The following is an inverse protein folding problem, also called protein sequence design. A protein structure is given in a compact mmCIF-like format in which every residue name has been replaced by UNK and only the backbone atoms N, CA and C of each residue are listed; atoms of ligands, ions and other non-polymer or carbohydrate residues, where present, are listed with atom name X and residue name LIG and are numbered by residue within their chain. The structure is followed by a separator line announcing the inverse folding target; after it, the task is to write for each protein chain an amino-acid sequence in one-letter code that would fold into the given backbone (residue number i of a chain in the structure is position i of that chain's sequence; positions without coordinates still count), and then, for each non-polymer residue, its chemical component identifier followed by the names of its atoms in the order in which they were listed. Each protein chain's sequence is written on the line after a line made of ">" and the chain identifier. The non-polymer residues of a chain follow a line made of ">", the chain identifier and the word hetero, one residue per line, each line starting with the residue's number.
data_IF_057003690029
#
_entry.id   IF_057003690029
#
_cell.length_a   1.000
_cell.length_b   1.000
_cell.length_c   1.000
_cell.angle_alpha   90.00
_cell.angle_beta   90.00
_cell.angle_gamma   90.00
#
_symmetry.space_group_name_H-M   'P 1'
#
loop_
_entity.id
_entity.type
_entity.pdbx_description
1 polymer ?
#
# COMPACT_ATOMS: atom_id res chain seq x y z
N UNK A 1 20.24 -4.43 -3.27
CA UNK A 1 19.00 -5.24 -3.36
C UNK A 1 17.92 -4.82 -2.36
N UNK A 2 18.22 -3.97 -1.36
CA UNK A 2 17.19 -3.34 -0.52
C UNK A 2 16.25 -2.43 -1.35
N UNK A 3 14.97 -2.44 -0.98
CA UNK A 3 13.97 -1.64 -1.68
C UNK A 3 14.19 -0.14 -1.51
N UNK A 4 13.91 0.65 -2.55
CA UNK A 4 14.09 2.10 -2.46
C UNK A 4 13.15 2.69 -1.41
N UNK A 5 13.67 3.55 -0.54
CA UNK A 5 12.85 4.13 0.52
C UNK A 5 11.75 5.10 0.12
N UNK A 6 12.00 5.94 -0.87
CA UNK A 6 11.01 6.95 -1.26
C UNK A 6 9.66 6.45 -1.79
N UNK A 7 9.63 5.49 -2.71
CA UNK A 7 8.33 5.01 -3.18
C UNK A 7 7.82 3.82 -2.37
N UNK A 8 8.68 2.85 -2.07
CA UNK A 8 8.35 1.70 -1.22
C UNK A 8 7.97 2.11 0.21
N UNK A 9 8.17 3.39 0.62
CA UNK A 9 7.77 3.94 1.92
C UNK A 9 6.35 3.52 2.33
N UNK A 10 5.40 3.56 1.40
CA UNK A 10 4.01 3.12 1.60
C UNK A 10 3.97 1.65 2.05
N UNK A 11 4.63 0.79 1.28
CA UNK A 11 4.75 -0.65 1.53
C UNK A 11 5.64 -0.99 2.75
N UNK A 12 6.35 -0.01 3.32
CA UNK A 12 7.01 -0.10 4.64
C UNK A 12 6.05 0.22 5.78
N UNK A 13 5.16 1.22 5.64
CA UNK A 13 4.23 1.60 6.71
C UNK A 13 3.41 0.38 7.16
N UNK A 14 2.68 -0.26 6.25
CA UNK A 14 1.91 -1.48 6.56
C UNK A 14 2.73 -2.69 7.01
N UNK A 15 4.01 -2.79 6.64
CA UNK A 15 4.94 -3.84 7.11
C UNK A 15 5.05 -3.90 8.64
N UNK A 16 5.21 -2.75 9.27
CA UNK A 16 5.25 -2.65 10.72
C UNK A 16 3.91 -2.19 11.31
N UNK A 17 2.99 -1.74 10.46
CA UNK A 17 1.67 -1.28 10.90
C UNK A 17 0.59 -2.39 10.89
N UNK A 18 0.96 -3.57 10.40
CA UNK A 18 0.12 -4.78 10.33
C UNK A 18 -1.07 -4.65 9.37
N UNK A 19 -1.03 -3.71 8.44
CA UNK A 19 -2.13 -3.61 7.47
C UNK A 19 -1.85 -4.48 6.22
N UNK A 20 -1.69 -5.79 6.44
CA UNK A 20 -1.14 -6.76 5.48
C UNK A 20 -2.02 -8.00 5.34
N UNK A 21 -3.15 -7.83 4.66
CA UNK A 21 -4.13 -8.90 4.35
C UNK A 21 -5.19 -8.46 3.35
N UNK A 22 -5.65 -9.43 2.56
CA UNK A 22 -6.64 -9.21 1.51
C UNK A 22 -7.99 -8.72 2.03
N UNK A 23 -8.41 -9.24 3.19
CA UNK A 23 -9.70 -8.88 3.76
C UNK A 23 -9.79 -7.39 4.07
N UNK A 24 -8.69 -6.81 4.55
CA UNK A 24 -8.68 -5.38 4.89
C UNK A 24 -8.09 -4.54 3.74
N UNK A 25 -8.78 -3.48 3.32
CA UNK A 25 -8.30 -2.61 2.26
C UNK A 25 -8.01 -1.25 2.87
N UNK A 26 -6.82 -0.72 2.60
CA UNK A 26 -6.43 0.60 3.14
C UNK A 26 -6.90 1.79 2.31
N UNK A 27 -7.27 2.88 2.98
CA UNK A 27 -7.70 4.11 2.30
C UNK A 27 -6.56 5.12 2.12
N UNK A 28 -6.63 5.91 1.05
CA UNK A 28 -5.62 6.93 0.74
C UNK A 28 -5.44 7.99 1.85
N UNK A 29 -6.52 8.43 2.49
CA UNK A 29 -6.46 9.48 3.52
C UNK A 29 -5.90 8.99 4.86
N UNK A 30 -6.14 7.73 5.23
CA UNK A 30 -5.46 7.09 6.38
C UNK A 30 -3.96 6.93 6.11
N UNK A 31 -3.60 6.45 4.92
CA UNK A 31 -2.21 6.37 4.48
C UNK A 31 -1.51 7.75 4.42
N UNK A 32 -2.23 8.82 4.03
CA UNK A 32 -1.71 10.18 3.89
C UNK A 32 -1.17 10.78 5.21
N UNK A 33 -1.71 10.37 6.37
CA UNK A 33 -1.13 10.71 7.66
C UNK A 33 0.14 9.88 7.91
N UNK A 34 -0.01 8.57 8.12
CA UNK A 34 1.07 7.69 8.61
C UNK A 34 2.29 7.69 7.68
N UNK A 35 2.10 7.81 6.36
CA UNK A 35 3.17 7.76 5.36
C UNK A 35 3.99 9.05 5.23
N UNK A 36 3.62 10.14 5.93
CA UNK A 36 4.34 11.44 5.90
C UNK A 36 4.52 12.04 4.49
N UNK A 37 3.56 11.77 3.60
CA UNK A 37 3.52 12.20 2.21
C UNK A 37 2.07 12.42 1.79
N UNK A 38 1.83 13.50 1.03
CA UNK A 38 0.49 14.01 0.72
C UNK A 38 -0.30 13.11 -0.23
N UNK A 39 -1.63 13.32 -0.26
CA UNK A 39 -2.62 12.47 -0.91
C UNK A 39 -2.43 12.23 -2.42
N UNK A 40 -1.80 13.15 -3.16
CA UNK A 40 -1.42 12.90 -4.56
C UNK A 40 -0.33 11.81 -4.66
N UNK A 41 0.74 11.92 -3.87
CA UNK A 41 1.91 11.03 -3.92
C UNK A 41 1.54 9.58 -3.58
N UNK A 42 0.63 9.36 -2.62
CA UNK A 42 0.13 8.01 -2.27
C UNK A 42 -0.79 7.43 -3.35
N UNK A 43 -1.61 8.25 -4.02
CA UNK A 43 -2.40 7.80 -5.18
C UNK A 43 -1.49 7.38 -6.33
N UNK A 44 -0.43 8.14 -6.62
CA UNK A 44 0.56 7.81 -7.66
C UNK A 44 1.39 6.56 -7.35
N UNK A 45 1.89 6.39 -6.13
CA UNK A 45 2.64 5.19 -5.74
C UNK A 45 1.76 3.92 -5.79
N UNK A 46 0.51 3.98 -5.31
CA UNK A 46 -0.47 2.88 -5.47
C UNK A 46 -0.77 2.56 -6.95
N UNK A 47 -0.79 3.57 -7.85
CA UNK A 47 -0.99 3.33 -9.29
C UNK A 47 0.16 2.52 -9.88
N UNK A 48 1.40 2.82 -9.49
CA UNK A 48 2.58 1.99 -9.78
C UNK A 48 2.47 0.59 -9.16
N UNK A 49 2.10 0.47 -7.88
CA UNK A 49 2.11 -0.83 -7.18
C UNK A 49 1.07 -1.84 -7.68
N UNK A 50 0.06 -1.44 -8.45
CA UNK A 50 -0.78 -2.36 -9.22
C UNK A 50 0.04 -3.15 -10.26
N UNK A 51 1.01 -2.49 -10.91
CA UNK A 51 1.91 -3.11 -11.89
C UNK A 51 2.96 -4.03 -11.24
N UNK A 52 3.25 -3.81 -9.96
CA UNK A 52 4.06 -4.68 -9.10
C UNK A 52 3.25 -5.82 -8.47
N UNK A 53 1.93 -5.73 -8.51
CA UNK A 53 1.05 -6.79 -7.97
C UNK A 53 0.97 -6.78 -6.44
N UNK A 54 1.67 -5.84 -5.80
CA UNK A 54 1.67 -5.71 -4.34
C UNK A 54 0.33 -5.28 -3.76
N UNK A 55 -0.39 -4.48 -4.54
CA UNK A 55 -1.65 -3.87 -4.10
C UNK A 55 -2.77 -4.19 -5.10
N UNK A 56 -4.00 -4.30 -4.62
CA UNK A 56 -5.21 -4.70 -5.39
C UNK A 56 -6.43 -3.93 -4.92
N UNK A 57 -7.36 -3.69 -5.83
CA UNK A 57 -8.48 -2.74 -5.66
C UNK A 57 -9.83 -3.37 -5.23
N UNK A 58 -10.63 -2.56 -4.54
CA UNK A 58 -12.03 -2.79 -4.21
C UNK A 58 -13.00 -1.81 -4.87
N UNK A 59 -14.24 -2.29 -5.00
CA UNK A 59 -15.33 -1.59 -5.69
C UNK A 59 -15.97 -0.41 -4.96
N UNK A 60 -16.64 0.44 -5.74
CA UNK A 60 -17.32 1.59 -5.20
C UNK A 60 -18.84 1.38 -5.27
N UNK A 61 -19.52 1.39 -4.12
CA UNK A 61 -20.97 1.23 -4.05
C UNK A 61 -21.40 2.36 -3.15
N UNK A 62 -21.40 3.58 -3.69
CA UNK A 62 -21.67 4.79 -2.92
C UNK A 62 -20.38 5.31 -2.29
N UNK A 63 -19.76 4.54 -1.38
CA UNK A 63 -18.48 4.91 -0.81
C UNK A 63 -17.39 4.71 -1.87
N UNK A 64 -16.29 5.44 -1.73
CA UNK A 64 -15.19 5.37 -2.69
C UNK A 64 -14.38 4.07 -2.61
N UNK A 65 -13.54 3.85 -3.61
CA UNK A 65 -12.70 2.63 -3.64
C UNK A 65 -11.68 2.57 -2.49
N UNK A 66 -11.02 1.43 -2.40
CA UNK A 66 -9.97 1.13 -1.41
C UNK A 66 -9.02 0.04 -1.94
N UNK A 67 -7.83 -0.14 -1.35
CA UNK A 67 -6.81 -1.07 -1.86
C UNK A 67 -6.18 -1.95 -0.77
N UNK A 68 -6.25 -3.28 -0.91
CA UNK A 68 -5.56 -4.24 -0.03
C UNK A 68 -4.19 -4.62 -0.59
N UNK A 69 -3.33 -5.15 0.30
CA UNK A 69 -2.01 -5.67 -0.05
C UNK A 69 -2.07 -7.20 -0.17
N UNK A 70 -1.44 -7.74 -1.21
CA UNK A 70 -1.44 -9.17 -1.55
C UNK A 70 -0.33 -9.94 -0.82
N UNK A 71 -0.44 -11.28 -0.67
CA UNK A 71 0.64 -12.10 -0.10
C UNK A 71 1.97 -11.94 -0.85
N UNK A 72 1.93 -11.72 -2.17
CA UNK A 72 3.11 -11.47 -2.99
C UNK A 72 3.96 -10.29 -2.50
N UNK A 73 3.33 -9.26 -1.92
CA UNK A 73 4.03 -8.14 -1.32
C UNK A 73 4.65 -8.50 0.04
N UNK A 74 3.93 -9.20 0.93
CA UNK A 74 4.45 -9.69 2.21
C UNK A 74 5.74 -10.49 2.02
N UNK A 75 5.85 -11.35 1.01
CA UNK A 75 7.06 -12.12 0.73
C UNK A 75 8.30 -11.24 0.55
N UNK A 76 8.15 -10.08 -0.09
CA UNK A 76 9.20 -9.06 -0.19
C UNK A 76 9.55 -8.49 1.19
N UNK A 77 8.56 -8.30 2.06
CA UNK A 77 8.72 -7.86 3.45
C UNK A 77 9.48 -8.87 4.31
N UNK A 78 9.28 -10.19 4.10
CA UNK A 78 10.03 -11.26 4.78
C UNK A 78 11.51 -11.20 4.42
N UNK A 79 11.84 -10.77 3.22
CA UNK A 79 13.24 -10.63 2.84
C UNK A 79 13.97 -9.60 3.73
N UNK A 80 13.29 -8.51 4.08
CA UNK A 80 13.86 -7.42 4.90
C UNK A 80 13.31 -7.35 6.33
N UNK A 81 12.84 -8.49 6.81
CA UNK A 81 12.20 -8.63 8.13
C UNK A 81 12.95 -7.93 9.25
#
# INVERSE_FOLDING_TARGET
>A
MAVNKNEYKILIMLKENQCTTELKSFTYTKLCNISKLSMSTVRRSIKKFLELQYVKEGCKQGISKTFYITPNGIEKLKSIM
#
